data_IF_385494422017
#
_entry.id   IF_385494422017
#
_cell.length_a   1.000
_cell.length_b   1.000
_cell.length_c   1.000
_cell.angle_alpha   90.00
_cell.angle_beta   90.00
_cell.angle_gamma   90.00
#
_symmetry.space_group_name_H-M   'P 1'
#
loop_
_entity.id
_entity.type
_entity.pdbx_description
1 polymer ?
#
# COMPACT_ATOMS: atom_id res chain seq x y z
N UNK A 1 15.84 2.20 22.18
CA UNK A 1 16.78 2.55 21.14
C UNK A 1 15.31 3.44 19.80
N UNK A 2 15.34 4.16 19.19
CA UNK A 2 14.38 4.63 17.93
C UNK A 2 14.58 3.96 17.19
N UNK A 3 14.13 3.05 16.37
CA UNK A 3 14.22 2.52 14.90
C UNK A 3 14.71 3.71 14.07
N UNK A 4 16.48 3.39 13.26
CA UNK A 4 17.06 4.43 12.24
C UNK A 4 16.12 5.05 11.03
N UNK A 5 15.72 6.11 10.65
CA UNK A 5 15.17 6.21 9.16
C UNK A 5 15.78 5.15 8.13
N UNK A 6 14.54 4.90 8.06
CA UNK A 6 15.10 3.91 6.41
C UNK A 6 14.71 4.98 5.40
N UNK A 7 15.38 4.72 4.09
CA UNK A 7 15.03 5.81 3.52
C UNK A 7 15.15 5.00 1.44
N UNK A 8 14.08 5.27 0.88
CA UNK A 8 13.89 4.57 -0.08
C UNK A 8 13.72 5.56 -1.60
N UNK A 9 14.54 5.95 -2.51
CA UNK A 9 14.16 6.01 -3.62
C UNK A 9 12.73 6.21 -4.47
N UNK A 10 11.48 7.06 -4.66
CA UNK A 10 10.74 6.56 -5.10
C UNK A 10 10.86 6.54 -6.66
N UNK A 11 11.87 6.68 -7.27
CA UNK A 11 12.60 6.47 -8.34
C UNK A 11 12.62 4.83 -8.93
N UNK A 12 13.54 4.51 -7.76
CA UNK A 12 13.02 2.40 -8.19
C UNK A 12 12.20 1.90 -8.48
N UNK A 13 10.55 2.50 -8.26
CA UNK A 13 9.29 1.50 -9.07
C UNK A 13 7.95 2.56 -8.91
N UNK A 14 8.10 3.78 -8.50
CA UNK A 14 6.87 4.26 -9.22
C UNK A 14 6.76 5.52 -9.64
N UNK A 15 7.01 5.52 -11.02
CA UNK A 15 7.07 7.00 -11.93
C UNK A 15 6.23 8.21 -11.60
N UNK A 16 6.67 9.04 -10.54
CA UNK A 16 5.63 10.40 -10.58
C UNK A 16 5.20 11.07 -11.70
N UNK A 17 4.49 10.83 -12.54
CA UNK A 17 3.79 11.12 -13.79
C UNK A 17 5.17 11.89 -14.74
N UNK A 18 5.27 11.88 -15.67
CA UNK A 18 6.70 13.29 -15.89
C UNK A 18 6.04 14.59 -16.38
N UNK A 19 6.21 15.44 -15.78
CA UNK A 19 6.20 17.07 -15.72
C UNK A 19 6.00 17.09 -16.73
N UNK A 20 4.77 17.67 -18.38
CA UNK A 20 4.83 18.14 -19.51
C UNK A 20 6.11 19.14 -19.12
N UNK A 21 7.11 19.09 -20.04
CA UNK A 21 7.71 20.34 -20.31
C UNK A 21 7.40 21.66 -20.40
N UNK A 22 7.64 22.72 -19.62
CA UNK A 22 7.56 24.14 -19.95
C UNK A 22 6.79 24.76 -18.38
N UNK A 23 6.25 23.73 -17.45
CA UNK A 23 5.70 24.96 -15.74
C UNK A 23 7.19 24.98 -15.41
N UNK A 24 7.77 26.02 -15.06
CA UNK A 24 8.55 25.83 -13.56
C UNK A 24 7.96 25.00 -12.48
N UNK A 25 8.69 23.94 -12.00
CA UNK A 25 8.34 22.97 -11.09
C UNK A 25 8.00 24.35 -9.61
N UNK A 26 6.90 24.56 -9.18
CA UNK A 26 7.44 25.75 -7.36
C UNK A 26 7.38 24.26 -6.45
N UNK A 27 8.90 24.66 -5.62
CA UNK A 27 9.39 23.40 -4.60
C UNK A 27 8.09 22.89 -4.43
N UNK A 28 8.49 21.46 -4.19
CA UNK A 28 7.55 20.39 -3.40
C UNK A 28 7.69 20.73 -1.97
N UNK A 29 6.57 20.70 -1.52
CA UNK A 29 6.13 21.37 0.34
C UNK A 29 5.04 20.22 0.67
N UNK A 30 5.63 19.56 1.51
CA UNK A 30 4.20 18.89 2.10
C UNK A 30 3.06 20.03 2.71
N UNK A 31 2.36 19.34 2.22
CA UNK A 31 0.77 20.17 2.39
C UNK A 31 0.30 20.38 3.66
N UNK A 32 -0.33 21.34 4.55
CA UNK A 32 -0.46 21.61 5.68
C UNK A 32 -1.42 20.24 6.17
N UNK A 33 -1.70 20.60 7.85
CA UNK A 33 -2.20 19.45 8.00
C UNK A 33 -3.87 19.85 8.37
N UNK A 34 -4.75 19.24 7.64
CA UNK A 34 -6.27 19.32 7.63
C UNK A 34 -7.35 19.30 8.65
N UNK A 35 -7.95 20.15 9.14
CA UNK A 35 -8.68 19.47 10.31
C UNK A 35 -9.47 17.95 10.80
N UNK A 36 -8.97 18.14 12.17
CA UNK A 36 -9.06 16.89 12.70
C UNK A 36 -10.41 16.11 12.80
N UNK A 37 -10.29 14.66 12.32
CA UNK A 37 -11.56 14.36 12.13
C UNK A 37 -12.00 14.20 13.76
N UNK A 38 -13.55 13.95 14.35
CA UNK A 38 -14.13 13.59 15.53
C UNK A 38 -14.09 12.40 15.39
N UNK A 39 -13.98 11.37 14.93
CA UNK A 39 -13.40 9.81 14.76
C UNK A 39 -12.56 9.43 14.26
N UNK A 40 -11.58 8.90 14.99
CA UNK A 40 -10.52 8.71 14.65
C UNK A 40 -10.32 7.30 13.85
N UNK A 41 -9.68 6.95 13.31
CA UNK A 41 -9.59 6.40 12.00
C UNK A 41 -7.81 5.70 11.66
N UNK A 42 -7.48 4.69 11.16
CA UNK A 42 -6.64 4.55 10.88
C UNK A 42 -6.23 4.96 9.13
N UNK A 43 -4.53 4.94 8.87
CA UNK A 43 -4.25 4.60 7.55
C UNK A 43 -3.91 3.19 7.22
N UNK A 44 -4.74 3.11 6.42
CA UNK A 44 -4.33 1.34 5.83
C UNK A 44 -3.01 1.11 5.10
N UNK A 45 -3.18 2.22 4.79
CA UNK A 45 -1.84 1.70 3.89
C UNK A 45 -0.65 3.10 3.23
N UNK A 46 0.49 3.15 4.20
CA UNK A 46 1.28 3.84 3.83
C UNK A 46 2.81 3.59 3.76
N UNK A 47 3.79 4.36 2.72
CA UNK A 47 5.35 4.06 2.80
C UNK A 47 5.95 4.85 3.39
N UNK A 48 6.60 5.62 5.33
CA UNK A 48 7.01 6.28 5.71
C UNK A 48 8.34 6.43 5.01
N UNK A 49 9.07 5.27 4.54
CA UNK A 49 10.14 5.58 4.11
C UNK A 49 10.43 5.78 2.56
N UNK A 50 9.63 6.19 1.92
CA UNK A 50 9.73 7.06 0.68
C UNK A 50 9.72 8.30 0.64
N UNK A 51 11.44 8.45 -0.57
CA UNK A 51 11.31 10.40 -0.45
C UNK A 51 10.22 10.23 -1.57
N UNK A 52 9.56 11.62 -1.77
CA UNK A 52 8.82 12.52 -2.65
C UNK A 52 9.53 12.74 -4.04
N UNK A 53 10.64 13.29 -3.46
CA UNK A 53 11.75 13.52 -4.56
C UNK A 53 13.28 14.21 -4.06
N UNK A 54 14.28 14.13 -4.97
CA UNK A 54 15.70 14.38 -3.96
C UNK A 54 15.56 15.74 -3.45
N UNK A 55 14.80 16.74 -3.72
CA UNK A 55 14.94 18.33 -2.89
C UNK A 55 14.15 18.39 -1.42
N UNK A 56 13.54 17.60 -1.36
CA UNK A 56 12.36 17.70 -0.02
C UNK A 56 13.08 16.11 0.60
N UNK A 57 13.11 14.82 -0.02
CA UNK A 57 13.55 13.92 0.76
C UNK A 57 12.40 13.59 1.78
N UNK A 58 12.49 12.85 3.12
CA UNK A 58 11.64 11.79 3.70
C UNK A 58 11.28 12.81 4.93
N UNK A 59 9.68 12.48 5.25
CA UNK A 59 9.18 13.74 6.13
C UNK A 59 9.88 12.53 7.28
N UNK A 60 10.80 13.01 8.37
CA UNK A 60 11.14 12.05 9.87
C UNK A 60 9.71 11.42 10.06
N UNK A 61 9.40 10.10 10.25
CA UNK A 61 8.76 8.80 10.58
C UNK A 61 7.78 9.04 11.92
N UNK A 62 9.13 9.95 13.28
CA UNK A 62 8.13 10.21 14.33
C UNK A 62 6.92 11.83 14.24
N UNK A 63 7.72 12.82 13.33
CA UNK A 63 7.33 14.05 13.02
C UNK A 63 5.98 13.58 12.12
N UNK A 64 5.55 12.95 11.05
CA UNK A 64 4.87 12.23 10.30
C UNK A 64 3.68 11.67 11.10
N UNK A 65 4.08 10.86 12.27
CA UNK A 65 3.15 10.05 12.61
C UNK A 65 2.70 11.28 14.36
N UNK A 66 3.15 11.95 14.21
CA UNK A 66 3.10 13.06 15.30
C UNK A 66 1.81 14.08 14.55
N UNK A 67 1.70 14.27 13.52
CA UNK A 67 0.66 15.11 12.50
C UNK A 67 -0.21 14.08 12.27
N UNK A 68 -0.22 12.92 11.73
CA UNK A 68 -1.34 12.57 11.78
C UNK A 68 -1.75 12.25 12.91
N UNK A 69 -1.25 12.08 14.30
CA UNK A 69 -2.33 11.73 15.59
C UNK A 69 -3.18 13.23 15.63
N UNK A 70 -2.21 14.61 15.78
CA UNK A 70 -2.82 15.82 15.61
C UNK A 70 -4.21 16.05 14.88
N UNK A 71 -4.75 15.38 13.64
CA UNK A 71 -5.79 15.60 12.53
C UNK A 71 -6.24 14.16 12.87
N UNK A 72 -6.26 13.31 13.77
CA UNK A 72 -7.26 11.92 14.25
C UNK A 72 -6.89 10.37 13.50
N UNK A 73 -5.35 10.86 13.53
CA UNK A 73 -5.36 9.23 12.82
C UNK A 73 -4.50 8.58 13.86
N UNK A 74 -5.76 7.63 14.29
CA UNK A 74 -5.12 6.62 15.51
C UNK A 74 -3.74 5.86 15.45
N UNK A 75 -3.55 5.78 14.38
CA UNK A 75 -1.91 4.80 13.36
C UNK A 75 -2.44 4.23 12.14
N UNK A 76 -1.10 3.85 11.74
CA UNK A 76 -0.88 3.53 10.47
C UNK A 76 -0.86 1.55 10.05
N UNK A 77 -0.76 1.33 8.97
CA UNK A 77 -0.12 0.02 8.56
C UNK A 77 1.29 0.68 7.97
N UNK A 78 2.02 0.31 7.77
CA UNK A 78 3.75 0.25 7.23
C UNK A 78 4.15 -0.51 6.15
N UNK A 79 3.71 -0.17 5.17
CA UNK A 79 3.65 -1.45 4.41
C UNK A 79 5.37 -1.81 3.46
N UNK A 80 6.10 -2.50 3.60
CA UNK A 80 7.05 -3.44 2.93
C UNK A 80 7.30 -3.87 1.97
N UNK A 81 7.88 -3.44 0.76
CA UNK A 81 7.75 -3.92 -0.39
C UNK A 81 9.12 -4.68 -1.12
N UNK A 82 10.06 -4.80 -0.44
CA UNK A 82 11.15 -4.95 -0.33
C UNK A 82 11.46 -6.14 1.18
N UNK A 83 12.62 -7.08 0.74
CA UNK A 83 13.05 -7.97 2.14
C UNK A 83 13.35 -6.96 3.10
N UNK A 84 14.16 -5.85 2.85
CA UNK A 84 15.15 -4.88 3.38
C UNK A 84 13.50 -3.80 4.30
N UNK A 85 13.03 -3.37 3.49
CA UNK A 85 11.53 -2.53 3.74
C UNK A 85 10.72 -3.32 4.72
N UNK A 86 10.91 -4.41 4.42
CA UNK A 86 10.23 -5.29 5.15
C UNK A 86 10.45 -5.67 7.11
N UNK A 87 11.46 -5.54 6.98
CA UNK A 87 12.60 -5.96 7.99
C UNK A 87 12.36 -4.22 8.72
N UNK A 88 12.63 -3.61 8.21
CA UNK A 88 12.67 -2.05 8.99
C UNK A 88 10.81 -1.50 9.35
N UNK A 89 9.98 -2.02 8.73
CA UNK A 89 8.58 -1.99 9.20
C UNK A 89 8.18 -2.87 10.08
N UNK A 90 8.70 -4.02 10.45
CA UNK A 90 8.43 -5.27 11.34
C UNK A 90 9.26 -4.39 12.28
N UNK A 91 10.52 -4.08 12.54
CA UNK A 91 11.14 -3.20 13.33
C UNK A 91 10.21 -1.79 14.23
N UNK A 92 10.06 -1.05 13.00
CA UNK A 92 9.49 0.18 13.28
C UNK A 92 7.65 0.13 14.00
N UNK A 93 7.47 -1.07 13.71
CA UNK A 93 6.36 -1.76 14.42
C UNK A 93 6.46 -1.93 15.75
N UNK A 94 7.81 -2.21 16.24
CA UNK A 94 7.84 -2.86 17.55
C UNK A 94 8.37 -1.75 18.62
N UNK A 95 8.54 -0.48 17.96
CA UNK A 95 9.33 0.94 18.37
C UNK A 95 8.08 1.82 18.79
N UNK A 96 7.10 2.09 17.61
CA UNK A 96 6.00 2.84 18.23
C UNK A 96 4.48 2.42 17.60
N UNK A 97 4.06 2.59 19.37
CA UNK A 97 2.15 1.47 18.96
C UNK A 97 0.90 1.98 18.07
N UNK A 98 1.61 3.30 17.58
CA UNK A 98 1.03 4.05 16.16
C UNK A 98 1.26 2.78 14.90
N UNK A 99 2.20 2.15 14.93
CA UNK A 99 2.38 1.31 13.58
C UNK A 99 1.80 0.15 13.71
N UNK A 100 1.65 -0.79 12.96
CA UNK A 100 0.91 -1.96 12.57
C UNK A 100 1.95 -1.98 11.21
N UNK A 101 2.58 -3.35 10.76
CA UNK A 101 2.99 -3.93 9.66
C UNK A 101 2.46 -4.83 9.09
N UNK A 102 2.94 -4.49 7.68
CA UNK A 102 3.02 -5.45 6.90
C UNK A 102 3.95 -5.76 5.89
N UNK A 103 4.21 -6.76 5.85
CA UNK A 103 5.46 -7.56 5.46
C UNK A 103 5.41 -8.06 4.26
N UNK A 104 6.22 -8.37 2.77
CA UNK A 104 5.97 -8.82 1.43
C UNK A 104 7.44 -8.20 0.83
N UNK A 105 7.31 -9.34 -0.47
CA UNK A 105 7.72 -8.49 -1.96
C UNK A 105 7.11 -8.23 -2.46
N UNK A 106 7.04 -7.11 -3.12
CA UNK A 106 5.81 -6.25 -4.08
C UNK A 106 6.29 -6.71 -5.58
N UNK A 107 5.16 -7.52 -6.53
CA UNK A 107 5.29 -7.66 -7.55
C UNK A 107 6.26 -7.73 -8.23
N UNK A 108 6.75 -6.42 -8.73
CA UNK A 108 7.79 -5.66 -9.35
C UNK A 108 8.87 -5.55 -8.89
N UNK A 109 9.09 -6.39 -7.51
CA UNK A 109 10.46 -6.75 -6.80
C UNK A 109 10.62 -8.68 -6.79
N UNK A 110 10.02 -9.35 -7.15
CA UNK A 110 9.77 -10.49 -7.20
C UNK A 110 10.91 -11.06 -8.25
N UNK A 111 10.71 -10.43 -9.63
CA UNK A 111 11.42 -10.73 -11.12
C UNK A 111 13.14 -10.32 -10.33
N UNK A 112 13.37 -9.89 -9.37
CA UNK A 112 14.75 -8.91 -9.48
C UNK A 112 15.67 -9.97 -8.45
N UNK A 113 14.89 -11.23 -8.18
CA UNK A 113 15.46 -12.40 -7.79
C UNK A 113 16.19 -13.60 -9.10
N UNK A 114 15.46 -13.25 -10.34
CA UNK A 114 15.88 -13.66 -11.15
C UNK A 114 15.47 -15.16 -11.37
N UNK A 115 15.64 -16.03 -10.07
CA UNK A 115 15.66 -17.63 -10.29
C UNK A 115 14.51 -17.77 -9.02
N UNK A 116 13.51 -18.95 -9.28
CA UNK A 116 12.43 -19.65 -8.06
C UNK A 116 13.82 -19.50 -6.91
N UNK A 117 14.76 -20.23 -6.71
CA UNK A 117 15.64 -20.70 -5.89
C UNK A 117 15.68 -18.97 -4.83
N UNK A 118 16.02 -18.27 -5.83
CA UNK A 118 16.83 -17.23 -4.68
C UNK A 118 15.52 -16.30 -4.44
N UNK A 119 14.16 -16.07 -5.17
CA UNK A 119 12.69 -16.03 -4.48
C UNK A 119 12.37 -16.59 -3.58
N UNK A 120 12.30 -18.24 -3.48
CA UNK A 120 12.16 -18.68 -2.21
C UNK A 120 13.06 -18.45 -0.72
N UNK A 121 14.05 -18.38 -1.20
CA UNK A 121 14.73 -18.02 -0.02
C UNK A 121 14.74 -16.48 0.73
N UNK A 122 14.05 -15.67 -0.35
CA UNK A 122 13.56 -14.44 0.61
C UNK A 122 12.17 -13.91 0.92
N UNK A 123 11.19 -14.85 0.56
CA UNK A 123 10.16 -15.65 0.45
C UNK A 123 9.74 -16.09 2.31
N UNK A 124 11.35 -17.11 2.43
CA UNK A 124 11.30 -17.86 3.40
C UNK A 124 11.13 -16.94 4.80
N UNK A 125 12.47 -15.50 4.57
CA UNK A 125 12.74 -14.72 5.73
C UNK A 125 11.56 -13.64 5.35
N UNK A 126 10.36 -13.35 4.58
CA UNK A 126 9.14 -13.01 4.88
C UNK A 126 8.33 -13.19 6.03
N UNK A 127 8.17 -14.88 5.88
CA UNK A 127 7.61 -15.91 6.62
C UNK A 127 7.80 -16.04 7.86
N UNK A 128 8.88 -15.64 8.76
CA UNK A 128 9.72 -15.12 9.50
C UNK A 128 9.34 -13.73 10.28
N UNK A 129 9.33 -12.71 9.16
CA UNK A 129 9.00 -11.80 9.58
C UNK A 129 6.73 -11.51 9.67
N UNK A 130 6.48 -12.63 9.33
CA UNK A 130 4.96 -12.54 9.55
C UNK A 130 4.77 -13.13 11.18
N UNK A 131 5.39 -13.74 11.64
CA UNK A 131 5.40 -14.26 13.23
C UNK A 131 5.20 -13.18 13.79
N UNK A 132 5.89 -12.06 13.79
CA UNK A 132 6.07 -11.12 15.00
C UNK A 132 4.81 -10.48 14.93
N UNK A 133 4.70 -10.06 16.25
CA UNK A 133 3.42 -9.81 17.05
C UNK A 133 3.14 -8.15 16.73
N UNK A 134 3.27 -7.42 16.10
CA UNK A 134 3.20 -6.02 15.56
C UNK A 134 2.66 -6.32 13.51
N UNK A 135 3.86 -7.31 12.94
CA UNK A 135 3.06 -7.46 11.59
C UNK A 135 1.11 -8.32 11.91
N UNK A 136 0.63 -7.61 11.10
CA UNK A 136 -0.38 -7.81 10.79
C UNK A 136 -1.32 -8.36 9.32
N UNK A 137 -0.51 -8.11 8.63
CA UNK A 137 -0.78 -8.40 6.95
C UNK A 137 0.16 -9.01 5.62
N UNK A 138 0.09 -9.59 5.32
CA UNK A 138 1.26 -10.13 4.09
C UNK A 138 0.96 -9.29 3.07
N UNK A 139 1.55 -8.06 2.87
CA UNK A 139 1.46 -7.21 2.02
C UNK A 139 2.87 -6.00 1.57
N UNK A 140 2.95 -5.38 0.84
CA UNK A 140 2.40 -5.16 -0.36
C UNK A 140 2.58 -6.40 -1.53
N UNK A 141 1.66 -7.45 -1.85
CA UNK A 141 1.82 -8.28 -2.92
C UNK A 141 0.61 -8.45 -3.73
N UNK A 142 0.74 -9.05 -4.77
CA UNK A 142 0.13 -9.41 -5.82
C UNK A 142 0.28 -9.52 -7.50
N UNK A 143 -0.66 -9.07 -8.44
CA UNK A 143 0.19 -8.79 -9.67
C UNK A 143 0.58 -7.50 -10.14
N UNK A 144 1.25 -7.16 -11.04
CA UNK A 144 1.39 -5.93 -11.69
C UNK A 144 1.83 -5.75 -13.50
N UNK A 145 1.08 -6.05 -14.05
CA UNK A 145 0.99 -6.32 -15.75
C UNK A 145 1.01 -5.24 -16.24
N UNK A 146 1.27 -3.86 -16.03
CA UNK A 146 1.95 -2.48 -16.24
C UNK A 146 3.27 -2.54 -16.65
N UNK A 147 3.51 -3.05 -15.08
CA UNK A 147 5.18 -2.71 -15.21
C UNK A 147 6.25 -4.19 -15.46
N UNK A 148 5.54 -5.32 -15.14
CA UNK A 148 6.55 -6.33 -15.23
C UNK A 148 5.46 -6.82 -16.80
N UNK A 149 7.10 -7.16 -17.96
CA UNK A 149 6.76 -8.01 -19.25
C UNK A 149 7.61 -9.17 -19.09
N UNK A 150 7.37 -9.94 -19.67
CA UNK A 150 7.88 -11.65 -19.99
C UNK A 150 7.31 -12.33 -18.89
N UNK A 151 7.57 -13.66 -20.05
CA UNK A 151 6.76 -15.26 -19.06
C UNK A 151 7.95 -15.30 -17.89
N UNK A 152 9.13 -15.69 -17.85
CA UNK A 152 9.77 -15.74 -17.07
C UNK A 152 9.49 -14.57 -15.41
N UNK A 153 8.96 -13.48 -15.92
CA UNK A 153 9.33 -12.50 -14.78
C UNK A 153 7.93 -12.15 -14.26
N UNK A 154 6.67 -12.62 -14.83
CA UNK A 154 5.26 -12.94 -14.34
C UNK A 154 5.36 -13.73 -13.87
N UNK A 155 5.89 -14.83 -14.16
CA UNK A 155 6.03 -16.22 -13.33
C UNK A 155 6.55 -16.33 -12.04
N UNK A 156 7.41 -15.74 -11.79
CA UNK A 156 7.88 -15.27 -10.62
C UNK A 156 7.16 -14.11 -9.48
N UNK A 157 6.19 -13.09 -10.34
CA UNK A 157 5.33 -12.76 -9.70
C UNK A 157 4.08 -13.73 -9.12
N UNK A 158 3.55 -14.49 -9.89
CA UNK A 158 3.04 -15.32 -9.54
C UNK A 158 3.17 -16.33 -8.72
N UNK A 159 4.24 -16.50 -8.70
CA UNK A 159 4.81 -17.58 -7.44
C UNK A 159 4.76 -16.96 -6.25
N UNK A 160 5.20 -15.85 -6.59
CA UNK A 160 5.63 -14.82 -5.10
C UNK A 160 4.06 -14.76 -4.85
N UNK A 161 3.30 -14.12 -4.99
CA UNK A 161 2.15 -14.09 -4.86
C UNK A 161 1.37 -15.42 -4.13
N UNK A 162 1.29 -16.57 -4.80
CA UNK A 162 0.70 -17.62 -4.30
C UNK A 162 1.53 -17.94 -3.16
N UNK A 163 2.41 -17.84 -2.77
CA UNK A 163 3.26 -18.29 -1.22
C UNK A 163 2.83 -17.21 -0.44
N UNK A 164 2.71 -16.09 -0.79
CA UNK A 164 2.36 -15.01 -0.33
C UNK A 164 1.01 -15.27 0.60
N UNK A 165 -0.23 -15.33 -0.49
CA UNK A 165 -1.68 -16.05 0.21
C UNK A 165 -1.06 -17.31 0.93
N UNK A 166 -0.54 -18.08 0.64
CA UNK A 166 -0.26 -19.00 1.72
C UNK A 166 -0.07 -18.95 3.22
N UNK A 167 1.23 -18.16 3.11
CA UNK A 167 1.65 -17.26 4.80
C UNK A 167 0.67 -16.52 5.04
N UNK A 168 -0.14 -15.78 4.71
CA UNK A 168 -1.37 -14.87 4.96
C UNK A 168 -2.29 -15.99 5.50
N UNK A 169 -2.56 -17.11 5.30
CA UNK A 169 -3.41 -18.35 5.48
C UNK A 169 -2.44 -18.56 6.96
N UNK A 170 -1.78 -19.50 6.77
CA UNK A 170 -0.58 -19.98 7.89
C UNK A 170 -0.70 -19.25 9.33
N UNK A 171 -0.44 -17.71 8.65
CA UNK A 171 -0.68 -16.73 10.25
C UNK A 171 -1.63 -16.06 10.72
N UNK A 172 -2.79 -16.59 9.52
CA UNK A 172 -3.62 -16.12 9.89
C UNK A 172 -3.82 -14.34 10.10
N UNK A 173 -3.36 -13.68 8.96
CA UNK A 173 -3.00 -12.10 8.90
C UNK A 173 -3.73 -11.97 7.74
N UNK A 174 -3.94 -10.66 7.49
CA UNK A 174 -4.47 -10.19 6.27
C UNK A 174 -3.68 -10.34 5.33
N UNK A 175 -4.07 -10.30 4.03
CA UNK A 175 -3.59 -10.33 2.72
C UNK A 175 -4.12 -8.91 2.03
N UNK A 176 -2.66 -8.21 1.64
CA UNK A 176 -2.77 -6.37 0.98
C UNK A 176 -2.65 -6.68 -0.15
N UNK A 177 -3.13 -6.39 -1.02
CA UNK A 177 -2.90 -6.59 -2.39
C UNK A 177 -2.61 -5.53 -3.27
N UNK A 178 -1.65 -5.56 -3.95
CA UNK A 178 -1.36 -4.87 -5.27
C UNK A 178 -2.45 -5.40 -6.59
N UNK A 179 -2.83 -4.65 -7.09
CA UNK A 179 -3.17 -5.06 -8.38
C UNK A 179 -2.95 -3.86 -9.23
N UNK A 180 -2.33 -3.91 -10.86
CA UNK A 180 -2.24 -3.30 -12.27
C UNK A 180 -2.36 -4.06 -12.86
N UNK A 181 -3.18 -3.52 -13.72
CA UNK A 181 -3.69 -4.25 -15.15
C UNK A 181 -4.13 -5.57 -14.78
N UNK A 182 -3.75 -6.78 -13.70
CA UNK A 182 -4.51 -7.64 -13.41
C UNK A 182 -5.47 -8.74 -13.15
N UNK A 183 -6.53 -8.03 -12.25
CA UNK A 183 -8.12 -7.85 -11.81
C UNK A 183 -8.22 -9.12 -11.81
N UNK A 184 -8.24 -9.54 -13.29
CA UNK A 184 -8.72 -11.22 -13.53
C UNK A 184 -7.70 -12.08 -12.91
N UNK A 185 -6.98 -12.10 -13.06
CA UNK A 185 -5.51 -12.98 -12.33
C UNK A 185 -5.06 -12.80 -10.91
N UNK A 186 -5.43 -11.57 -10.50
CA UNK A 186 -5.52 -11.58 -8.93
C UNK A 186 -7.01 -12.63 -8.61
N UNK A 187 -7.89 -12.55 -8.94
CA UNK A 187 -9.28 -13.07 -9.20
C UNK A 187 -9.37 -14.46 -8.77
N UNK A 188 -8.97 -14.74 -9.49
CA UNK A 188 -8.43 -16.52 -10.04
C UNK A 188 -7.84 -16.73 -9.50
N UNK A 189 -6.85 -16.17 -9.43
CA UNK A 189 -4.94 -16.82 -8.40
C UNK A 189 -6.14 -17.02 -6.95
N UNK A 190 -6.64 -15.89 -6.55
CA UNK A 190 -7.68 -16.13 -4.79
C UNK A 190 -8.28 -16.94 -4.90
N UNK A 191 -9.38 -17.60 -5.85
CA UNK A 191 -10.22 -18.43 -5.82
C UNK A 191 -9.67 -20.08 -6.20
N UNK A 192 -8.18 -19.84 -6.98
CA UNK A 192 -8.03 -21.01 -7.25
C UNK A 192 -7.24 -21.71 -5.64
N UNK A 193 -6.72 -20.73 -5.34
CA UNK A 193 -5.38 -21.43 -4.22
C UNK A 193 -6.19 -21.27 -3.18
N UNK A 194 -7.26 -20.48 -2.98
CA UNK A 194 -8.30 -20.55 -1.55
C UNK A 194 -7.80 -19.24 -0.76
N UNK A 195 -8.98 -17.83 -0.67
CA UNK A 195 -8.47 -16.85 -0.30
C UNK A 195 -8.08 -17.05 1.45
N UNK A 196 -7.03 -15.82 2.17
CA UNK A 196 -7.44 -15.63 3.54
C UNK A 196 -8.74 -15.07 4.12
N UNK A 197 -8.66 -15.54 5.12
CA UNK A 197 -10.08 -14.73 5.67
C UNK A 197 -10.56 -13.48 5.40
N UNK A 198 -9.14 -12.61 5.80
CA UNK A 198 -9.10 -11.23 5.38
C UNK A 198 -7.81 -10.83 4.39
N UNK A 199 -8.60 -10.37 3.34
CA UNK A 199 -7.95 -9.72 1.90
C UNK A 199 -8.55 -8.25 1.71
N UNK A 200 -7.44 -7.45 1.48
CA UNK A 200 -7.84 -6.02 1.81
C UNK A 200 -7.23 -5.74 -0.44
N UNK A 201 -7.80 -5.18 -0.63
CA UNK A 201 -7.07 -4.44 -2.38
C UNK A 201 -7.03 -3.40 -1.91
N UNK A 202 -5.64 -2.98 -1.74
CA UNK A 202 -5.29 -1.36 -1.47
C UNK A 202 -5.53 -0.89 -2.99
N UNK A 203 -5.22 0.57 -2.44
CA UNK A 203 -5.53 1.76 -3.60
C UNK A 203 -5.95 1.33 -4.63
N UNK A 204 -7.61 0.34 -4.22
CA UNK A 204 -8.57 0.29 -5.14
C UNK A 204 -8.98 0.44 -6.38
N UNK A 205 -8.50 0.20 -7.24
CA UNK A 205 -8.58 0.50 -8.80
C UNK A 205 -9.28 0.04 -9.92
N UNK A 206 -10.45 -1.00 -9.46
CA UNK A 206 -11.30 -1.71 -10.10
C UNK A 206 -12.55 -0.71 -10.57
N UNK A 207 -13.35 -1.50 -11.59
CA UNK A 207 -14.62 -0.77 -11.28
C UNK A 207 -15.21 -1.66 -10.62
N UNK A 208 -17.09 -1.36 -11.08
CA UNK A 208 -18.08 -1.94 -10.15
C UNK A 208 -18.35 -3.54 -10.26
N UNK A 209 -17.23 -4.15 -11.45
CA UNK A 209 -17.69 -5.61 -11.67
C UNK A 209 -17.08 -6.05 -10.57
N UNK A 210 -15.65 -5.87 -10.57
CA UNK A 210 -14.57 -5.92 -9.43
C UNK A 210 -14.92 -6.15 -7.73
N UNK A 211 -15.62 -4.30 -7.91
CA UNK A 211 -16.24 -4.32 -6.72
C UNK A 211 -17.42 -5.59 -6.44
N UNK A 212 -18.25 -5.86 -7.26
CA UNK A 212 -18.97 -6.92 -6.71
C UNK A 212 -18.51 -8.05 -6.60
N UNK A 213 -17.52 -8.47 -7.39
CA UNK A 213 -17.09 -9.37 -6.39
C UNK A 213 -15.93 -9.42 -5.54
N UNK A 214 -15.52 -8.54 -4.87
CA UNK A 214 -15.25 -8.34 -3.30
C UNK A 214 -16.06 -8.44 -2.42
N UNK A 215 -17.04 -7.57 -2.68
CA UNK A 215 -18.66 -7.52 -2.01
C UNK A 215 -19.09 -9.39 -1.84
N UNK A 216 -19.14 -10.00 -2.81
CA UNK A 216 -19.24 -11.41 -3.14
C UNK A 216 -18.78 -12.32 -2.02
N UNK A 217 -17.73 -12.11 -2.06
CA UNK A 217 -16.16 -12.74 -1.42
C UNK A 217 -15.95 -12.31 0.10
N UNK A 218 -16.26 -11.12 0.60
CA UNK A 218 -16.28 -10.35 1.85
C UNK A 218 -15.12 -9.46 1.87
N UNK A 219 -14.45 -9.52 0.36
CA UNK A 219 -12.93 -8.74 0.71
C UNK A 219 -12.87 -7.10 0.59
N UNK A 220 -12.20 -6.55 1.48
CA UNK A 220 -11.83 -5.04 1.83
C UNK A 220 -11.66 -4.43 0.42
N UNK A 221 -11.93 -3.00 0.70
CA UNK A 221 -11.47 -2.26 -0.69
C UNK A 221 -11.32 -0.84 -0.14
N UNK A 222 -10.01 -0.69 -0.22
CA UNK A 222 -9.17 0.37 0.48
C UNK A 222 -9.07 1.62 -0.60
N UNK A 223 -9.80 2.91 -0.01
CA UNK A 223 -9.82 3.59 -1.22
C UNK A 223 -8.91 4.89 -0.97
N UNK A 224 -8.04 5.32 -1.79
CA UNK A 224 -6.80 6.51 -1.42
C UNK A 224 -7.31 7.92 -2.09
N UNK A 225 -6.38 8.85 -1.62
CA UNK A 225 -6.56 10.47 -2.13
C UNK A 225 -6.90 10.74 -3.90
N UNK A 226 -7.15 9.38 -4.80
CA UNK A 226 -6.96 9.42 -5.93
C UNK A 226 -8.82 9.34 -5.86
N UNK A 227 -9.33 8.99 -5.01
CA UNK A 227 -10.96 9.16 -5.49
C UNK A 227 -11.41 10.71 -5.43
N UNK A 228 -10.79 11.45 -5.28
CA UNK A 228 -11.16 12.62 -4.90
C UNK A 228 -10.78 13.39 -6.45
N UNK A 229 -10.22 12.86 -7.25
CA UNK A 229 -10.40 13.31 -8.71
C UNK A 229 -10.86 13.18 -9.81
N UNK A 230 -11.04 14.18 -10.17
CA UNK A 230 -12.71 14.42 -10.70
C UNK A 230 -13.10 13.19 -11.67
N UNK A 231 -11.99 12.51 -12.56
CA UNK A 231 -11.63 11.78 -13.23
C UNK A 231 -12.08 10.35 -12.77
N UNK A 232 -12.06 10.09 -11.69
CA UNK A 232 -11.87 8.56 -11.28
C UNK A 232 -13.15 8.53 -10.97
N UNK A 233 -14.19 8.59 -11.91
CA UNK A 233 -15.88 8.06 -11.28
C UNK A 233 -16.57 6.79 -10.77
N UNK A 234 -15.45 5.89 -11.24
CA UNK A 234 -15.52 4.46 -11.73
C UNK A 234 -15.21 4.26 -9.77
N UNK A 235 -14.25 4.84 -9.11
CA UNK A 235 -13.77 4.44 -7.92
C UNK A 235 -15.08 5.06 -7.73
N UNK A 236 -15.98 6.05 -7.31
CA UNK A 236 -17.09 6.86 -6.58
C UNK A 236 -18.00 5.76 -6.86
N UNK A 237 -18.42 4.44 -7.70
CA UNK A 237 -19.63 4.37 -8.30
C UNK A 237 -19.28 2.63 -7.17
N UNK A 238 -17.58 2.54 -7.41
CA UNK A 238 -17.40 1.13 -6.65
C UNK A 238 -17.47 1.44 -4.64
N UNK A 239 -17.17 2.65 -4.64
CA UNK A 239 -17.59 3.27 -3.47
C UNK A 239 -19.26 3.00 -2.51
N UNK A 240 -19.84 3.88 -3.37
CA UNK A 240 -21.31 3.72 -3.30
C UNK A 240 -21.73 2.14 -2.80
N UNK A 241 -22.00 1.20 -4.26
CA UNK A 241 -22.04 0.27 -3.61
C UNK A 241 -21.56 -0.53 -2.84
N UNK A 242 -20.10 -0.82 -2.34
CA UNK A 242 -19.82 -1.08 -0.63
C UNK A 242 -20.33 -1.11 -0.04
N UNK A 243 -20.63 -2.60 0.78
CA UNK A 243 -21.29 -2.60 2.28
C UNK A 243 -20.27 -1.79 2.79
N UNK A 244 -20.05 -0.85 3.69
CA UNK A 244 -19.52 0.47 4.83
C UNK A 244 -18.21 -0.75 5.51
N UNK A 245 -18.94 -2.28 5.47
CA UNK A 245 -18.07 -3.02 6.77
C UNK A 245 -17.03 -3.63 5.74
N UNK A 246 -16.77 -3.33 4.23
CA UNK A 246 -15.97 -3.32 3.41
C UNK A 246 -15.35 -2.33 2.89
N UNK A 247 -15.01 -1.18 3.46
CA UNK A 247 -14.11 -0.11 3.36
C UNK A 247 -13.62 0.06 3.97
N UNK A 248 -12.14 0.26 3.50
CA UNK A 248 -10.60 0.57 4.16
C UNK A 248 -10.34 2.48 3.38
N UNK A 249 -9.98 2.99 4.06
CA UNK A 249 -9.03 4.11 3.39
C UNK A 249 -7.73 4.39 4.13
N UNK A 250 -7.07 4.70 3.21
CA UNK A 250 -5.68 4.84 3.03
C UNK A 250 -5.07 6.19 2.25
N UNK A 251 -4.00 6.25 2.71
CA UNK A 251 -3.01 7.48 2.00
C UNK A 251 -2.29 6.70 0.37
N UNK A 252 -1.52 5.71 0.42
CA UNK A 252 -0.61 5.51 -0.52
C UNK A 252 0.48 6.35 -0.21
N UNK A 253 0.89 6.95 0.94
CA UNK A 253 1.91 7.76 1.11
C UNK A 253 3.38 7.27 0.66
N UNK A 254 3.79 8.38 0.00
CA UNK A 254 3.86 9.84 -0.65
C UNK A 254 3.60 9.89 -1.61
N UNK A 255 2.99 8.74 -2.04
CA UNK A 255 1.94 8.93 -3.84
C UNK A 255 0.76 9.57 -3.21
N UNK A 256 -0.10 9.62 -4.25
CA UNK A 256 -2.05 9.96 -4.86
C UNK A 256 -2.50 10.74 -3.65
N UNK A 257 -1.99 12.00 -3.33
CA UNK A 257 -2.04 13.40 -2.53
C UNK A 257 -3.44 13.68 -3.43
N UNK A 258 -4.47 13.71 -1.95
CA UNK A 258 -5.82 14.12 -2.41
C UNK A 258 -5.80 15.29 -3.18
N UNK A 259 -7.08 15.57 -3.94
CA UNK A 259 -7.45 17.13 -4.16
C UNK A 259 -7.62 17.67 -2.94
N UNK A 260 -7.31 19.59 -3.01
CA UNK A 260 -6.65 19.93 -3.65
C UNK A 260 -5.57 19.45 -4.14
N UNK A 261 -4.48 19.03 -3.24
CA UNK A 261 -2.78 18.58 -3.63
C UNK A 261 -2.12 17.57 -4.11
N UNK A 262 -2.40 17.52 -5.25
CA UNK A 262 -2.01 16.62 -6.48
C UNK A 262 -1.10 17.20 -6.90
N UNK A 263 0.00 16.08 -6.96
CA UNK A 263 1.23 16.54 -7.28
C UNK A 263 2.24 17.31 -6.29
N UNK A 264 1.52 17.05 -5.04
CA UNK A 264 2.21 17.13 -4.05
C UNK A 264 2.58 15.97 -3.10
N UNK A 265 3.75 15.68 -2.00
CA UNK A 265 4.24 15.01 -0.94
C UNK A 265 2.62 14.22 -0.38
N UNK A 266 2.15 13.31 -0.53
CA UNK A 266 0.92 12.65 0.24
C UNK A 266 1.77 12.18 2.02
N UNK A 267 1.10 12.53 2.69
CA UNK A 267 1.65 11.96 4.20
C UNK A 267 0.08 11.28 5.07
N UNK A 268 0.38 10.50 5.80
CA UNK A 268 -0.46 9.94 6.63
C UNK A 268 -1.50 11.14 7.47
N UNK A 269 -1.31 11.97 7.09
CA UNK A 269 -2.02 13.40 8.13
C UNK A 269 -3.06 13.95 7.27
N UNK A 270 -2.85 13.56 5.86
CA UNK A 270 -3.96 14.12 4.55
C UNK A 270 -4.90 12.78 4.75
N UNK A 271 -5.25 11.80 5.54
CA UNK A 271 -6.50 11.00 5.20
C UNK A 271 -7.55 11.70 5.31
N UNK A 272 -7.92 12.86 6.49
CA UNK A 272 -9.15 13.25 6.94
C UNK A 272 -9.58 13.74 5.41
N UNK A 273 -8.70 14.27 4.26
CA UNK A 273 -9.21 14.84 3.12
C UNK A 273 -9.73 13.71 2.35
N UNK A 274 -9.61 12.47 2.51
CA UNK A 274 -10.27 11.24 1.59
C UNK A 274 -11.31 10.78 2.55
N UNK A 275 -11.60 10.92 4.25
CA UNK A 275 -13.15 10.63 4.52
C UNK A 275 -13.67 11.74 4.21
N UNK A 276 -13.62 12.82 4.34
CA UNK A 276 -14.55 13.82 3.95
C UNK A 276 -15.11 13.92 3.09
N UNK A 277 -14.56 13.42 1.90
CA UNK A 277 -14.78 13.27 0.51
C UNK A 277 -15.93 12.17 0.39
#
# INVERSE_FOLDING_TARGET
>A
MTAEQFVRSSKAGDAVPATKPGKEKKPAAFPPNPEPLEVAVYDNHCHLEFEFDDELGVMPWPENLDRAQSVGIKGVVQVGVTLESSKWCAELATKDQRVLAAVALHPNEAPLYKTRENLDAAIAEIEELAKQPRVRAIGETGLDFFRTEGENDLELQQHSFEEHIRIAKENNIALMIHDRDAHDQVVETLLRVGAPEKVVFHCYSGETDLAQICIDNGWHMSFAGNITIKRNQHLRDSLIMAPKELILVETDAPFLAPEPFRGRPNAPYLVPITVRF
#
